data_IF_633572735167
#
_entry.id   IF_633572735167
#
_cell.length_a   1.000
_cell.length_b   1.000
_cell.length_c   1.000
_cell.angle_alpha   90.00
_cell.angle_beta   90.00
_cell.angle_gamma   90.00
#
_symmetry.space_group_name_H-M   'P 1'
#
loop_
_entity.id
_entity.type
_entity.pdbx_description
1 polymer ?
#
# COMPACT_ATOMS: atom_id res chain seq x y z
N UNK A 1 14.27 -28.48 -3.75
CA UNK A 1 13.75 -28.17 -5.03
C UNK A 1 12.75 -27.24 -4.61
N UNK A 2 12.42 -25.85 -4.79
CA UNK A 2 11.18 -25.06 -4.41
C UNK A 2 9.77 -25.74 -5.75
N UNK A 3 9.07 -26.03 -5.25
CA UNK A 3 7.75 -26.17 -6.31
C UNK A 3 7.60 -25.09 -7.45
N UNK A 4 7.36 -25.53 -8.40
CA UNK A 4 7.24 -24.74 -9.73
C UNK A 4 6.02 -23.39 -9.32
N UNK A 5 6.56 -22.50 -9.72
CA UNK A 5 5.41 -21.26 -8.88
C UNK A 5 3.89 -21.49 -9.52
N UNK A 6 2.73 -21.37 -8.67
CA UNK A 6 1.46 -21.60 -9.36
C UNK A 6 1.20 -20.45 -10.59
N UNK A 7 0.66 -20.92 -11.13
CA UNK A 7 0.44 -19.54 -12.16
C UNK A 7 -0.79 -18.35 -12.29
N UNK A 8 -1.58 -19.17 -11.19
CA UNK A 8 -2.59 -17.90 -10.64
C UNK A 8 -2.04 -17.52 -10.06
N UNK A 9 -0.73 -17.80 -8.42
CA UNK A 9 -1.01 -17.26 -7.31
C UNK A 9 0.15 -15.87 -8.16
N UNK A 10 0.87 -16.48 -9.18
CA UNK A 10 1.79 -15.36 -9.88
C UNK A 10 1.04 -14.73 -10.15
N UNK A 11 -0.24 -14.59 -10.90
CA UNK A 11 -0.74 -13.21 -11.71
C UNK A 11 -1.09 -12.15 -10.49
N UNK A 12 -1.90 -12.58 -9.20
CA UNK A 12 -2.47 -12.08 -8.00
C UNK A 12 -1.05 -11.47 -7.97
N UNK A 13 -0.06 -11.52 -8.20
CA UNK A 13 1.04 -11.19 -7.27
C UNK A 13 1.91 -10.06 -8.31
N UNK A 14 1.50 -10.23 -9.66
CA UNK A 14 1.86 -9.26 -10.76
C UNK A 14 0.57 -8.22 -10.34
N UNK A 15 -0.49 -8.69 -10.07
CA UNK A 15 -1.91 -7.83 -10.43
C UNK A 15 -1.83 -6.54 -8.78
N UNK A 16 -1.31 -7.09 -7.49
CA UNK A 16 -0.79 -6.50 -6.60
C UNK A 16 0.54 -5.59 -6.77
N UNK A 17 1.11 -6.39 -7.41
CA UNK A 17 2.48 -5.10 -7.71
C UNK A 17 1.65 -4.07 -8.83
N UNK A 18 1.32 -3.97 -9.74
CA UNK A 18 0.26 -2.91 -10.64
C UNK A 18 -0.36 -1.79 -9.60
N UNK A 19 -0.85 -2.53 -8.87
CA UNK A 19 -1.67 -1.65 -7.64
C UNK A 19 -1.22 -0.89 -6.89
N UNK A 20 -0.18 -1.38 -6.01
CA UNK A 20 1.00 -0.96 -5.54
C UNK A 20 1.89 -0.13 -6.59
N UNK A 21 2.17 0.31 -7.50
CA UNK A 21 2.20 0.67 -8.19
C UNK A 21 1.89 2.27 -8.84
N UNK A 22 0.84 2.11 -9.14
CA UNK A 22 -0.23 2.83 -8.90
C UNK A 22 -0.11 3.95 -7.48
N UNK A 23 -0.56 3.01 -7.06
CA UNK A 23 -0.63 3.80 -5.40
C UNK A 23 0.76 4.88 -4.93
N UNK A 24 1.59 4.05 -5.33
CA UNK A 24 3.02 4.81 -4.82
C UNK A 24 3.03 6.63 -6.13
N UNK A 25 2.69 6.26 -6.93
CA UNK A 25 2.49 7.14 -8.16
C UNK A 25 1.40 8.30 -7.69
N UNK A 26 0.47 7.90 -7.45
CA UNK A 26 -0.40 8.77 -6.60
C UNK A 26 0.02 9.29 -5.78
N UNK A 27 0.59 9.09 -4.73
CA UNK A 27 1.51 9.80 -3.69
C UNK A 27 2.66 10.59 -3.83
N UNK A 28 3.51 9.92 -4.78
CA UNK A 28 4.31 11.17 -5.83
C UNK A 28 3.69 11.87 -6.36
N UNK A 29 2.75 11.84 -7.12
CA UNK A 29 2.09 13.11 -8.11
C UNK A 29 1.74 14.41 -6.92
N UNK A 30 1.04 13.47 -5.81
CA UNK A 30 0.31 14.71 -4.98
C UNK A 30 1.46 15.67 -3.89
N UNK A 31 2.51 14.56 -3.62
CA UNK A 31 3.62 14.92 -2.80
C UNK A 31 4.17 16.02 -3.79
N UNK A 32 4.41 16.12 -5.40
CA UNK A 32 5.28 16.65 -6.38
C UNK A 32 4.54 18.03 -6.77
N UNK A 33 3.52 18.08 -6.18
CA UNK A 33 2.57 19.00 -6.90
C UNK A 33 2.45 20.71 -5.28
N UNK A 34 2.88 20.01 -4.17
CA UNK A 34 3.01 20.41 -3.31
C UNK A 34 3.90 21.96 -3.04
N UNK A 35 3.32 22.89 -3.29
CA UNK A 35 3.63 24.14 -3.06
C UNK A 35 4.63 25.01 -1.84
N UNK A 36 5.36 25.71 -1.40
CA UNK A 36 5.96 26.40 -0.02
C UNK A 36 4.85 27.16 0.75
N UNK A 37 3.57 26.64 0.36
CA UNK A 37 2.50 26.89 1.34
C UNK A 37 2.17 25.84 1.69
N UNK A 38 2.08 24.58 1.14
CA UNK A 38 1.73 23.17 1.55
C UNK A 38 2.20 23.15 3.54
N UNK A 39 0.66 22.43 3.57
CA UNK A 39 0.82 22.78 5.56
C UNK A 39 1.93 21.11 5.66
N UNK A 40 2.58 21.37 6.65
CA UNK A 40 3.48 20.12 6.74
C UNK A 40 2.68 18.72 7.26
N UNK A 41 1.72 18.91 7.90
CA UNK A 41 0.68 17.62 8.21
C UNK A 41 0.49 16.91 6.86
N UNK A 42 0.28 17.33 5.82
CA UNK A 42 -0.07 16.93 4.45
C UNK A 42 0.94 16.38 3.54
N UNK A 43 2.45 16.57 3.87
CA UNK A 43 3.65 16.18 3.48
C UNK A 43 4.55 15.39 3.97
N UNK A 44 3.65 14.93 5.44
CA UNK A 44 4.04 14.02 6.03
C UNK A 44 2.91 12.79 6.57
N UNK A 45 1.90 12.96 5.84
CA UNK A 45 0.97 11.96 5.64
C UNK A 45 1.51 11.29 4.16
N UNK A 46 1.71 12.11 3.34
CA UNK A 46 2.08 11.20 2.02
C UNK A 46 3.24 10.51 2.08
N UNK A 47 4.30 11.42 2.55
CA UNK A 47 5.83 10.31 3.40
C UNK A 47 5.29 9.25 4.31
N UNK A 48 4.12 9.27 4.86
CA UNK A 48 3.80 7.96 5.75
C UNK A 48 3.43 6.90 4.98
N UNK A 49 2.39 7.51 3.66
CA UNK A 49 1.72 6.49 2.77
C UNK A 49 2.65 5.83 1.77
N UNK A 50 4.35 6.57 1.58
CA UNK A 50 5.11 5.96 1.02
C UNK A 50 6.37 4.60 1.33
N UNK A 51 6.03 5.24 2.82
CA UNK A 51 6.67 4.75 3.77
C UNK A 51 6.25 2.94 3.76
N UNK A 52 4.97 2.93 4.14
CA UNK A 52 4.05 2.18 3.86
C UNK A 52 4.19 1.49 2.94
N UNK A 53 3.68 1.80 1.89
CA UNK A 53 3.40 1.34 0.44
C UNK A 53 5.47 0.55 0.03
N UNK A 54 5.95 1.38 0.55
CA UNK A 54 7.48 0.69 0.21
C UNK A 54 7.42 -0.74 1.07
N UNK A 55 7.05 -0.73 2.08
CA UNK A 55 7.27 -1.84 2.98
C UNK A 55 6.39 -2.83 2.01
N UNK A 56 5.57 -2.66 2.00
CA UNK A 56 4.35 -3.49 1.23
C UNK A 56 4.85 -4.11 -0.02
N UNK A 57 5.54 -3.09 -1.27
CA UNK A 57 6.19 -3.78 -2.17
C UNK A 57 7.08 -4.70 -1.76
N UNK A 58 7.92 -4.82 -1.07
CA UNK A 58 8.88 -5.57 -1.14
C UNK A 58 8.33 -6.75 -0.57
N UNK A 59 7.64 -6.96 0.57
CA UNK A 59 6.74 -7.71 1.39
C UNK A 59 6.27 -8.78 0.37
N UNK A 60 5.44 -8.30 -0.59
CA UNK A 60 4.61 -8.96 -1.25
C UNK A 60 5.43 -9.34 -3.02
N UNK A 61 6.98 -8.63 -2.56
CA UNK A 61 7.79 -9.43 -3.82
C UNK A 61 8.61 -10.71 -3.29
N UNK A 62 8.54 -10.57 -1.70
CA UNK A 62 9.06 -11.98 -1.55
C UNK A 62 9.15 -13.17 -1.73
N UNK A 63 7.20 -13.18 -1.85
CA UNK A 63 6.71 -14.32 -2.07
C UNK A 63 5.18 -14.44 -2.81
N UNK A 64 4.48 -15.05 -3.03
CA UNK A 64 3.28 -15.01 -3.76
C UNK A 64 2.18 -15.18 -2.92
N UNK A 65 2.27 -15.90 -1.81
CA UNK A 65 1.40 -15.96 -0.60
C UNK A 65 1.76 -14.70 0.16
N UNK A 66 2.64 -13.63 -0.01
CA UNK A 66 2.38 -12.18 0.57
C UNK A 66 1.74 -11.87 -0.06
N UNK A 67 1.67 -11.71 -1.55
CA UNK A 67 0.85 -11.15 -2.00
C UNK A 67 -1.08 -11.33 -1.93
N UNK A 68 -0.77 -12.68 -2.25
CA UNK A 68 -2.42 -13.33 -1.91
C UNK A 68 -3.16 -12.52 -0.81
N UNK A 69 -2.21 -12.74 0.61
CA UNK A 69 -2.71 -12.21 1.61
C UNK A 69 -2.97 -11.20 1.79
N UNK A 70 -2.19 -9.91 1.08
CA UNK A 70 -2.33 -8.45 0.59
C UNK A 70 -3.39 -8.27 -0.18
N UNK A 71 -3.70 -9.24 -1.19
CA UNK A 71 -5.12 -9.14 -1.75
C UNK A 71 -6.55 -9.59 -0.93
N UNK A 72 -5.94 -10.29 0.19
CA UNK A 72 -6.98 -10.52 1.15
C UNK A 72 -7.83 -10.13 1.77
N UNK A 73 -6.47 -9.04 2.78
CA UNK A 73 -6.73 -8.45 3.49
C UNK A 73 -7.37 -6.74 2.65
N UNK A 74 -7.46 -6.84 1.66
CA UNK A 74 -7.77 -5.78 1.03
C UNK A 74 -9.33 -6.39 1.11
N UNK A 75 -10.27 -7.19 0.75
CA UNK A 75 -11.26 -7.42 0.18
C UNK A 75 -12.02 -7.35 1.54
N UNK A 76 -11.19 -8.03 3.25
CA UNK A 76 -11.71 -7.75 4.11
C UNK A 76 -11.97 -6.22 4.73
N UNK A 77 -11.08 -5.68 4.16
CA UNK A 77 -11.40 -3.85 4.71
C UNK A 77 -12.69 -3.63 3.90
N UNK A 78 -13.03 -3.83 2.57
CA UNK A 78 -14.09 -3.49 2.03
C UNK A 78 -15.24 -4.01 2.67
N UNK A 79 -15.53 -5.51 2.74
CA UNK A 79 -16.61 -6.27 3.44
C UNK A 79 -16.79 -5.34 4.93
N UNK A 80 -15.46 -4.96 5.52
CA UNK A 80 -15.99 -4.25 6.97
C UNK A 80 -16.29 -2.27 6.87
N UNK A 81 -15.83 -1.98 5.79
CA UNK A 81 -16.62 -0.87 4.98
C UNK A 81 -17.90 -0.80 4.61
N UNK A 82 -18.11 -1.87 3.93
CA UNK A 82 -19.71 -1.87 3.52
C UNK A 82 -20.36 -2.53 4.76
N UNK A 83 -20.14 -3.22 5.49
CA UNK A 83 -21.11 -3.60 6.85
C UNK A 83 -21.55 -1.92 7.96
N UNK A 84 -20.81 -1.49 7.68
CA UNK A 84 -20.97 0.05 8.23
C UNK A 84 -21.37 1.07 7.66
N UNK A 85 -21.91 1.00 6.21
CA UNK A 85 -22.74 1.79 5.59
C UNK A 85 -23.96 1.19 5.89
N UNK A 86 -25.13 2.37 5.88
CA UNK A 86 -26.56 1.64 5.73
C UNK A 86 -26.97 1.53 4.19
N UNK A 87 -27.55 0.13 3.80
CA UNK A 87 -27.58 -0.34 2.88
C UNK A 87 -28.88 0.72 1.63
N UNK A 88 -29.66 1.32 2.32
CA UNK A 88 -30.60 2.14 1.21
C UNK A 88 -29.50 3.09 0.80
N UNK A 89 -28.38 4.18 1.57
CA UNK A 89 -27.68 4.84 1.44
C UNK A 89 -26.78 4.54 0.35
N UNK A 90 -26.70 3.33 0.00
CA UNK A 90 -25.71 2.09 -0.78
C UNK A 90 -26.43 2.33 -2.46
N UNK A 91 -27.93 2.01 -1.68
CA UNK A 91 -28.80 1.78 -2.61
C UNK A 91 -29.62 3.23 -3.56
N UNK A 92 -29.38 3.89 -2.73
CA UNK A 92 -29.50 5.55 -3.15
C UNK A 92 -28.81 6.21 -4.35
N UNK A 93 -27.24 5.81 -4.37
CA UNK A 93 -26.21 6.20 -5.05
C UNK A 93 -25.35 5.19 -5.79
N UNK A 94 -26.09 5.28 -7.55
CA UNK A 94 -25.51 3.99 -8.13
C UNK A 94 -24.38 3.80 -8.75
N UNK A 95 -23.57 4.81 -8.43
CA UNK A 95 -21.89 4.43 -8.86
C UNK A 95 -21.40 4.12 -7.50
N UNK A 96 -21.82 4.47 -6.44
CA UNK A 96 -21.48 3.49 -5.28
C UNK A 96 -21.56 2.16 -5.05
N UNK A 97 -22.71 1.40 -5.67
CA UNK A 97 -23.12 0.50 -5.93
C UNK A 97 -22.60 -0.27 -6.94
N UNK A 98 -22.36 0.29 -8.31
CA UNK A 98 -21.16 -0.52 -8.81
C UNK A 98 -20.24 -0.71 -8.83
N UNK A 99 -19.27 0.14 -8.04
CA UNK A 99 -18.17 0.16 -7.42
C UNK A 99 -17.70 -0.78 -6.56
N UNK A 100 -18.98 -0.95 -5.80
CA UNK A 100 -19.01 -2.24 -4.27
C UNK A 100 -19.33 -3.54 -5.42
N UNK A 101 -20.30 -3.75 -6.34
CA UNK A 101 -20.37 -4.98 -7.54
C UNK A 101 -18.66 -5.19 -8.33
N UNK A 102 -18.56 -4.36 -8.77
CA UNK A 102 -17.42 -4.56 -9.44
C UNK A 102 -16.25 -5.16 -8.54
N UNK A 103 -15.95 -5.09 -7.41
CA UNK A 103 -15.26 -5.56 -6.51
C UNK A 103 -15.81 -6.62 -6.21
N UNK A 104 -17.02 -6.90 -5.94
CA UNK A 104 -17.38 -8.09 -5.12
C UNK A 104 -17.17 -9.16 -6.44
N UNK A 105 -17.34 -8.87 -7.89
CA UNK A 105 -16.74 -9.42 -8.99
C UNK A 105 -15.21 -10.18 -8.99
N UNK A 106 -14.07 -9.41 -8.20
CA UNK A 106 -12.96 -9.47 -7.71
C UNK A 106 -12.37 -10.61 -6.95
N UNK A 107 -13.54 -9.79 -6.12
CA UNK A 107 -13.68 -11.07 -5.17
C UNK A 107 -14.22 -12.30 -5.25
N UNK A 108 -14.99 -12.63 -6.02
CA UNK A 108 -15.57 -14.23 -6.45
C UNK A 108 -14.21 -15.09 -7.31
N UNK A 109 -13.65 -14.17 -8.16
CA UNK A 109 -12.00 -14.52 -8.87
C UNK A 109 -11.09 -15.10 -8.14
N UNK A 110 -11.16 -14.34 -6.90
CA UNK A 110 -10.42 -14.49 -6.16
C UNK A 110 -10.51 -15.78 -5.03
N UNK A 111 -11.66 -16.26 -4.66
CA UNK A 111 -12.23 -16.63 -3.50
C UNK A 111 -12.05 -17.93 -3.88
N UNK A 112 -12.16 -18.29 -5.53
CA UNK A 112 -11.93 -19.92 -6.25
C UNK A 112 -10.65 -20.49 -6.09
N UNK A 113 -9.86 -19.80 -5.90
CA UNK A 113 -8.80 -20.24 -5.24
C UNK A 113 -7.36 -19.55 -4.06
N UNK A 114 -8.66 -19.07 -3.04
CA UNK A 114 -8.25 -19.21 -1.60
C UNK A 114 -9.18 -20.21 -1.06
N UNK A 115 -8.18 -20.42 -0.35
CA UNK A 115 -9.16 -22.02 0.65
C UNK A 115 -9.52 -21.12 1.82
N UNK A 116 -11.14 -21.41 1.93
CA UNK A 116 -11.83 -20.88 3.15
C UNK A 116 -11.12 -20.65 4.57
N UNK A 117 -10.35 -21.17 4.67
CA UNK A 117 -9.42 -20.80 6.10
C UNK A 117 -8.62 -19.45 6.23
N UNK A 118 -8.52 -19.33 4.52
CA UNK A 118 -7.69 -18.33 4.48
C UNK A 118 -8.21 -17.07 4.82
N UNK A 119 -9.51 -17.19 4.80
CA UNK A 119 -10.68 -15.68 5.12
C UNK A 119 -10.64 -15.40 6.27
N UNK A 120 -10.43 -16.92 7.11
CA UNK A 120 -10.42 -16.52 8.42
C UNK A 120 -9.50 -16.00 9.46
N UNK A 121 -8.19 -15.96 8.68
CA UNK A 121 -6.78 -15.71 9.24
C UNK A 121 -6.89 -13.99 9.50
N UNK A 122 -5.94 -13.65 10.66
CA UNK A 122 -6.12 -12.33 11.22
C UNK A 122 -5.35 -11.22 10.27
N UNK A 123 -5.81 -9.86 9.98
CA UNK A 123 -5.44 -8.88 9.12
C UNK A 123 -3.59 -8.96 8.86
N UNK A 124 -2.77 -8.97 8.06
CA UNK A 124 -1.17 -8.76 8.65
C UNK A 124 -1.45 -7.27 8.35
N UNK A 125 -0.94 -6.65 9.90
CA UNK A 125 -0.32 -5.31 9.65
C UNK A 125 0.94 -4.97 8.94
N UNK A 126 1.11 -3.94 8.83
CA UNK A 126 2.32 -3.49 8.02
C UNK A 126 3.33 -3.29 8.77
N UNK A 127 3.54 -3.33 10.25
CA UNK A 127 4.49 -3.84 11.05
C UNK A 127 4.98 -5.15 11.21
N UNK A 128 3.93 -6.19 11.26
CA UNK A 128 4.41 -7.36 10.74
C UNK A 128 5.34 -8.04 9.17
N UNK A 129 4.71 -6.88 8.49
CA UNK A 129 5.30 -7.04 6.87
C UNK A 129 6.67 -6.57 7.01
N UNK A 130 6.97 -5.29 8.08
CA UNK A 130 8.16 -4.79 7.97
C UNK A 130 9.00 -5.94 8.82
N UNK A 131 8.31 -6.13 9.82
CA UNK A 131 9.27 -7.41 10.42
C UNK A 131 9.52 -8.71 9.75
N UNK A 132 9.02 -9.28 9.26
CA UNK A 132 9.09 -10.19 7.91
C UNK A 132 9.66 -9.91 6.71
N UNK A 133 10.64 -8.77 6.61
CA UNK A 133 11.23 -8.13 5.55
C UNK A 133 12.78 -7.74 6.44
N UNK A 134 12.62 -7.82 7.23
CA UNK A 134 13.80 -7.34 8.07
C UNK A 134 13.77 -5.69 8.50
N UNK A 135 12.68 -4.93 8.33
CA UNK A 135 13.23 -3.60 7.90
C UNK A 135 12.19 -2.86 9.40
N UNK A 136 11.90 -3.76 10.12
CA UNK A 136 10.72 -3.49 11.39
C UNK A 136 11.34 -2.08 12.11
N UNK A 137 12.79 -1.84 12.11
CA UNK A 137 13.47 -0.93 13.00
C UNK A 137 13.40 0.63 12.67
N UNK A 138 13.27 0.48 10.58
CA UNK A 138 12.96 1.80 10.10
C UNK A 138 11.87 1.80 9.98
N UNK A 139 10.65 0.89 9.68
CA UNK A 139 9.41 1.16 9.64
C UNK A 139 8.88 2.21 10.69
N UNK A 140 9.73 1.62 11.65
CA UNK A 140 9.00 2.07 13.11
C UNK A 140 9.24 3.54 13.54
N UNK A 141 11.19 3.98 13.52
CA UNK A 141 11.61 4.77 13.16
C UNK A 141 10.74 5.71 12.28
N UNK A 142 10.48 5.61 10.88
CA UNK A 142 10.45 6.29 10.15
C UNK A 142 8.77 6.94 10.47
N UNK A 143 7.45 5.87 10.83
CA UNK A 143 6.23 5.97 11.33
C UNK A 143 6.14 6.59 12.58
N UNK A 144 6.53 6.69 13.74
CA UNK A 144 7.12 7.44 14.73
C UNK A 144 7.42 9.07 14.53
N UNK A 145 8.20 9.06 13.36
CA UNK A 145 9.03 10.45 13.14
C UNK A 145 7.33 11.32 12.27
N UNK A 146 6.91 10.97 10.90
CA UNK A 146 5.85 11.26 10.08
C UNK A 146 4.50 11.45 10.99
N UNK A 147 4.24 10.23 12.20
CA UNK A 147 3.22 10.36 12.82
C UNK A 147 3.07 11.86 13.91
N UNK A 148 4.34 12.29 14.32
CA UNK A 148 4.31 13.63 14.99
C UNK A 148 3.53 14.89 14.23
N UNK A 149 4.23 14.83 12.91
CA UNK A 149 3.31 15.66 11.97
C UNK A 149 2.34 15.57 11.24
N UNK A 150 1.48 14.77 10.74
CA UNK A 150 0.83 14.09 10.25
C UNK A 150 -0.84 14.54 10.94
N UNK A 151 -0.55 14.29 12.45
CA UNK A 151 -1.71 13.92 13.37
C UNK A 151 -1.62 15.03 14.40
N UNK A 152 -3.17 15.06 15.06
CA UNK A 152 -2.56 16.37 15.81
C UNK A 152 -2.31 15.25 17.52
N UNK A 153 -1.25 15.21 17.20
CA UNK A 153 -0.55 14.32 18.59
C UNK A 153 -0.10 15.69 19.69
N UNK A 154 0.10 14.91 20.98
CA UNK A 154 0.44 15.23 21.97
C UNK A 154 1.47 16.56 21.76
N UNK A 155 2.29 16.45 21.12
CA UNK A 155 3.36 17.07 20.21
C UNK A 155 2.96 18.38 19.67
N UNK A 156 2.02 18.43 18.70
CA UNK A 156 1.79 18.99 17.52
C UNK A 156 0.74 20.50 18.54
N UNK A 157 0.11 19.62 19.83
CA UNK A 157 -0.89 20.62 20.45
C UNK A 157 0.11 21.20 21.17
N UNK A 158 1.15 20.96 21.68
CA UNK A 158 1.77 21.74 23.11
C UNK A 158 2.95 22.61 22.33
N UNK A 159 3.67 22.26 20.98
CA UNK A 159 4.47 23.21 20.44
C UNK A 159 4.30 24.27 19.30
N UNK A 160 2.42 23.68 18.89
CA UNK A 160 2.50 23.94 17.32
C UNK A 160 3.02 23.80 16.30
N UNK A 161 2.92 23.96 15.22
CA UNK A 161 4.22 24.04 13.81
C UNK A 161 4.92 24.46 14.41
N UNK A 162 6.07 24.05 13.45
CA UNK A 162 7.42 24.31 13.32
C UNK A 162 7.62 25.86 12.96
N UNK A 163 8.55 26.89 13.56
CA UNK A 163 8.38 28.63 13.17
C UNK A 163 8.92 28.08 11.45
N UNK A 164 8.61 29.10 10.70
CA UNK A 164 9.00 29.51 9.41
C UNK A 164 10.03 28.57 8.50
N UNK A 165 11.35 29.11 8.46
CA UNK A 165 12.41 27.97 7.81
C UNK A 165 12.32 26.83 8.09
N UNK A 166 12.34 26.76 9.49
CA UNK A 166 12.54 25.39 10.16
C UNK A 166 11.44 24.36 9.84
N UNK A 167 9.91 24.83 9.37
CA UNK A 167 8.89 23.82 8.80
C UNK A 167 9.28 23.95 7.68
N UNK A 168 9.90 24.99 6.36
CA UNK A 168 10.47 24.55 5.42
C UNK A 168 10.94 23.46 4.98
N UNK A 169 12.07 23.75 6.26
CA UNK A 169 13.28 22.40 6.02
C UNK A 169 12.86 21.31 6.47
N UNK A 170 11.89 20.67 7.05
CA UNK A 170 11.70 20.21 7.38
C UNK A 170 10.30 19.11 6.60
N UNK A 171 9.43 20.31 6.01
CA UNK A 171 8.92 20.03 4.43
C UNK A 171 9.82 19.17 3.04
N UNK A 172 10.87 20.18 3.37
CA UNK A 172 12.12 19.50 2.11
C UNK A 172 12.92 18.04 2.67
N UNK A 173 13.07 18.11 4.02
CA UNK A 173 13.46 16.83 4.12
C UNK A 173 12.53 15.29 3.78
N UNK A 174 11.37 15.81 4.25
CA UNK A 174 10.45 14.60 4.71
C UNK A 174 9.92 14.31 3.10
N UNK A 175 9.80 15.15 2.23
CA UNK A 175 9.70 15.43 1.15
C UNK A 175 10.90 13.94 0.20
N UNK A 176 12.11 14.67 0.19
CA UNK A 176 12.93 14.12 -0.07
C UNK A 176 12.92 12.10 0.18
N UNK A 177 13.29 12.28 1.22
CA UNK A 177 12.89 11.27 2.41
C UNK A 177 11.70 10.17 1.27
N UNK A 178 10.52 10.28 1.45
CA UNK A 178 9.50 9.86 1.02
C UNK A 178 9.82 9.82 -0.63
N UNK A 179 10.14 10.65 -1.02
CA UNK A 179 10.83 10.47 -3.05
C UNK A 179 11.77 9.01 -3.13
N UNK A 180 12.72 9.29 -2.16
CA UNK A 180 13.66 8.26 -2.41
C UNK A 180 13.39 6.81 -1.89
N UNK A 181 11.98 6.53 -0.81
CA UNK A 181 11.60 5.33 -0.76
C UNK A 181 10.73 4.98 -1.98
N UNK A 182 9.62 5.73 -2.46
CA UNK A 182 8.98 6.02 -3.72
C UNK A 182 9.76 5.40 -4.56
N UNK A 183 10.88 5.72 -5.02
CA UNK A 183 11.80 5.61 -6.27
C UNK A 183 12.51 4.21 -5.96
N UNK A 184 12.82 3.75 -4.60
CA UNK A 184 13.64 2.13 -4.50
C UNK A 184 12.52 1.62 -4.70
N UNK A 185 11.12 2.01 -4.19
CA UNK A 185 10.19 0.64 -4.66
C UNK A 185 9.32 0.37 -6.13
N UNK A 186 9.34 1.79 -6.19
CA UNK A 186 8.80 1.19 -7.82
C UNK A 186 9.99 0.71 -8.93
N UNK A 187 11.20 0.79 -8.62
CA UNK A 187 12.41 0.15 -8.44
C UNK A 187 12.17 -1.25 -8.60
N UNK A 188 11.96 -1.77 -7.88
CA UNK A 188 11.33 -3.15 -7.19
C UNK A 188 10.40 -3.86 -7.76
N UNK A 189 9.04 -3.25 -8.02
CA UNK A 189 8.39 -3.58 -8.54
C UNK A 189 8.23 -3.44 -9.90
N UNK A 190 8.88 -2.51 -10.85
CA UNK A 190 9.42 -2.66 -12.35
C UNK A 190 10.23 -4.17 -12.47
N UNK A 191 11.21 -4.06 -11.94
CA UNK A 191 12.22 -4.99 -12.02
C UNK A 191 11.24 -6.48 -11.98
N UNK A 192 10.63 -6.71 -11.16
CA UNK A 192 9.62 -8.47 -10.77
C UNK A 192 9.34 -8.32 -12.04
N UNK A 193 8.33 -7.01 -12.38
CA UNK A 193 7.26 -7.21 -13.37
C UNK A 193 7.73 -7.53 -14.60
N UNK A 194 9.03 -7.19 -14.93
CA UNK A 194 10.10 -7.54 -15.69
C UNK A 194 10.17 -9.02 -15.91
N UNK A 195 10.75 -9.15 -15.05
CA UNK A 195 11.35 -10.91 -14.88
C UNK A 195 9.80 -11.82 -14.76
N UNK A 196 8.57 -11.34 -14.56
CA UNK A 196 7.50 -11.86 -14.42
C UNK A 196 6.91 -12.41 -15.70
N UNK A 197 6.79 -11.46 -16.75
CA UNK A 197 6.62 -11.36 -17.64
C UNK A 197 7.55 -12.54 -18.58
N UNK A 198 8.92 -12.34 -18.64
CA UNK A 198 9.40 -13.32 -19.35
C UNK A 198 9.19 -14.35 -19.13
N UNK A 199 9.15 -15.00 -17.57
CA UNK A 199 8.76 -16.17 -17.24
C UNK A 199 7.55 -17.16 -17.56
N UNK A 200 6.40 -15.84 -18.16
CA UNK A 200 5.14 -16.05 -18.04
C UNK A 200 5.51 -16.48 -19.55
N UNK A 201 6.16 -15.70 -20.71
CA UNK A 201 6.25 -15.98 -22.26
C UNK A 201 7.06 -17.07 -21.98
N UNK A 202 7.88 -17.46 -21.67
CA UNK A 202 9.01 -18.62 -21.62
C UNK A 202 7.77 -20.19 -21.32
N UNK A 203 6.83 -19.74 -20.43
CA UNK A 203 5.87 -20.75 -19.75
C UNK A 203 4.91 -21.13 -20.70
N UNK A 204 4.81 -20.16 -22.18
CA UNK A 204 3.90 -19.88 -23.40
C UNK A 204 4.27 -20.65 -24.34
N UNK A 205 5.31 -20.94 -24.49
CA UNK A 205 6.20 -21.74 -25.71
C UNK A 205 6.49 -22.87 -25.71
N UNK A 206 6.37 -23.68 -24.41
CA UNK A 206 6.65 -25.01 -24.05
C UNK A 206 4.64 -25.72 -23.56
#
# INVERSE_FOLDING_TARGET
MSPAPDLHTLRIQAIVMGKLGEAISYNVKELVKMEDGTVLPIVAWHARNLLELSIWTEYCIQSQENAVRFAVDAMRDLDDIIKRLPQDEIDARPETKRWIENFESVRTGLAGDIGSEDLSKPYTSVRTAAAAIGKLIDYEAGMKVYSKWAHPTALAVMTGPPPGDAQKSTRINITRAALTMASEASRMAKAFNEETVRKLLETSKG
#
